data_IF_518072053447
#
_entry.id   IF_518072053447
#
_cell.length_a   1.000
_cell.length_b   1.000
_cell.length_c   1.000
_cell.angle_alpha   90.00
_cell.angle_beta   90.00
_cell.angle_gamma   90.00
#
_symmetry.space_group_name_H-M   'P 1'
#
loop_
_entity.id
_entity.type
_entity.pdbx_description
1 polymer ?
#
# COMPACT_ATOMS: atom_id res chain seq x y z
N UNK A 1 -41.20 -11.32 2.11
CA UNK A 1 -39.89 -11.98 1.07
C UNK A 1 -38.44 -11.09 1.31
N UNK A 2 -37.72 -11.51 2.27
CA UNK A 2 -36.39 -11.45 3.13
C UNK A 2 -35.81 -11.58 2.63
N UNK A 3 -34.41 -10.22 2.09
CA UNK A 3 -33.48 -9.84 1.90
C UNK A 3 -32.60 -10.76 1.67
N UNK A 4 -32.38 -11.96 2.86
CA UNK A 4 -31.75 -13.19 2.59
C UNK A 4 -31.86 -14.00 1.06
N UNK A 5 -33.00 -14.00 0.66
CA UNK A 5 -33.14 -15.03 -0.76
C UNK A 5 -32.47 -14.24 -1.81
N UNK A 6 -32.01 -12.85 -1.58
CA UNK A 6 -31.12 -12.16 -2.50
C UNK A 6 -29.62 -12.75 -2.44
N UNK A 7 -29.36 -13.06 -1.96
CA UNK A 7 -28.06 -13.16 -1.14
C UNK A 7 -27.09 -14.80 -1.24
N UNK A 8 -28.39 -15.50 -1.35
CA UNK A 8 -27.81 -16.90 -1.87
C UNK A 8 -28.25 -17.22 -3.18
N UNK A 9 -28.37 -16.26 -4.00
CA UNK A 9 -28.14 -16.87 -5.70
C UNK A 9 -27.37 -16.24 -5.91
N UNK A 10 -26.34 -15.56 -5.31
CA UNK A 10 -24.99 -14.54 -6.04
C UNK A 10 -23.85 -15.67 -5.98
N UNK A 11 -23.85 -16.52 -4.40
CA UNK A 11 -22.90 -17.25 -3.79
C UNK A 11 -23.02 -18.62 -4.89
N UNK A 12 -24.18 -19.09 -5.32
CA UNK A 12 -24.21 -20.56 -5.91
C UNK A 12 -23.09 -20.53 -7.59
N UNK A 13 -23.21 -19.40 -7.58
CA UNK A 13 -23.22 -18.87 -9.54
C UNK A 13 -21.62 -19.24 -9.59
N UNK A 14 -20.65 -18.94 -8.64
CA UNK A 14 -19.37 -19.20 -8.58
C UNK A 14 -18.56 -20.29 -8.93
N UNK A 15 -19.53 -21.43 -8.50
CA UNK A 15 -18.29 -22.16 -7.78
C UNK A 15 -18.12 -23.74 -9.08
N UNK A 16 -18.72 -23.59 -10.24
CA UNK A 16 -18.96 -24.16 -11.08
C UNK A 16 -18.68 -24.49 -12.54
N UNK A 17 -17.21 -23.53 -12.61
CA UNK A 17 -16.46 -23.40 -14.10
C UNK A 17 -15.49 -22.96 -13.53
N UNK A 18 -14.40 -23.99 -13.98
CA UNK A 18 -13.08 -24.34 -14.15
C UNK A 18 -12.55 -25.17 -13.25
N UNK A 19 -13.14 -26.32 -13.18
CA UNK A 19 -12.35 -27.83 -13.27
C UNK A 19 -12.84 -28.39 -14.67
N UNK A 20 -12.06 -28.65 -15.50
CA UNK A 20 -11.61 -29.79 -16.61
C UNK A 20 -10.57 -29.45 -17.82
N UNK A 21 -9.48 -29.97 -17.77
CA UNK A 21 -8.81 -30.67 -19.17
C UNK A 21 -8.28 -29.33 -20.15
N UNK A 22 -7.24 -29.43 -20.22
CA UNK A 22 -6.48 -30.40 -21.81
C UNK A 22 -4.46 -30.50 -21.35
N UNK A 23 -4.20 -31.64 -21.60
CA UNK A 23 -3.04 -31.93 -21.67
C UNK A 23 -2.56 -32.50 -23.03
N UNK A 24 -1.79 -32.52 -23.17
CA UNK A 24 -0.60 -33.59 -24.41
C UNK A 24 -1.32 -32.84 -26.06
N UNK A 25 -0.03 -32.51 -26.61
CA UNK A 25 0.66 -33.05 -27.85
C UNK A 25 2.02 -32.51 -28.22
N UNK A 26 3.12 -33.65 -28.11
CA UNK A 26 4.30 -33.52 -28.10
C UNK A 26 4.55 -33.89 -30.08
N UNK A 27 5.66 -32.80 -30.33
CA UNK A 27 6.21 -32.89 -31.68
C UNK A 27 5.93 -32.50 -33.15
N UNK A 28 6.40 -31.91 -33.93
CA UNK A 28 6.88 -32.06 -35.07
C UNK A 28 8.00 -31.06 -35.63
N UNK A 29 9.49 -31.47 -36.01
CA UNK A 29 10.38 -31.10 -36.89
C UNK A 29 9.80 -30.57 -38.28
N UNK A 30 9.97 -29.44 -38.68
CA UNK A 30 10.66 -30.11 -40.70
C UNK A 30 10.36 -28.25 -40.69
N UNK A 31 11.16 -27.66 -41.94
CA UNK A 31 11.92 -26.88 -42.22
C UNK A 31 10.84 -26.55 -43.53
N UNK A 32 10.56 -25.42 -44.19
CA UNK A 32 10.88 -24.63 -45.81
C UNK A 32 11.30 -23.44 -45.62
N UNK A 33 12.02 -23.06 -46.47
CA UNK A 33 12.30 -22.11 -46.97
C UNK A 33 11.36 -21.08 -47.83
N UNK A 34 11.33 -19.59 -48.23
CA UNK A 34 10.77 -19.01 -49.01
C UNK A 34 10.66 -17.54 -48.66
N UNK A 35 11.55 -16.41 -49.27
CA UNK A 35 11.31 -15.00 -49.22
C UNK A 35 10.13 -14.26 -49.28
N UNK A 36 9.62 -12.72 -49.45
CA UNK A 36 9.93 -12.47 -50.19
C UNK A 36 10.24 -10.75 -49.63
N UNK A 37 11.03 -10.16 -50.76
CA UNK A 37 10.76 -9.04 -51.60
C UNK A 37 10.97 -7.93 -50.06
N UNK A 38 12.10 -7.57 -50.57
CA UNK A 38 12.26 -6.00 -49.84
C UNK A 38 12.22 -4.99 -50.58
N UNK A 39 11.19 -4.43 -50.63
CA UNK A 39 10.63 -3.21 -51.20
C UNK A 39 11.85 -1.78 -50.65
N UNK A 40 12.87 -1.11 -51.34
CA UNK A 40 13.57 -0.07 -51.26
C UNK A 40 13.12 0.96 -51.53
N UNK A 41 12.90 2.29 -50.42
CA UNK A 41 12.56 3.11 -50.01
C UNK A 41 13.82 3.96 -49.71
N UNK A 42 14.58 5.36 -50.14
CA UNK A 42 15.31 5.96 -50.28
C UNK A 42 15.71 6.60 -48.97
N UNK A 43 16.48 6.05 -48.68
CA UNK A 43 16.97 7.13 -47.39
C UNK A 43 17.49 8.26 -47.55
N UNK A 44 16.92 9.55 -47.48
CA UNK A 44 17.65 10.65 -47.74
C UNK A 44 18.55 11.16 -46.85
N UNK A 45 19.83 11.99 -47.42
CA UNK A 45 21.28 11.79 -47.01
C UNK A 45 20.94 12.45 -45.12
N UNK A 46 21.78 11.78 -43.88
CA UNK A 46 21.86 12.19 -42.85
C UNK A 46 23.41 13.24 -43.29
N UNK A 47 23.35 14.62 -42.61
CA UNK A 47 24.50 15.63 -42.75
C UNK A 47 25.77 14.96 -41.51
N UNK A 48 27.01 14.40 -42.56
CA UNK A 48 27.72 14.14 -42.00
C UNK A 48 28.62 15.14 -40.84
N UNK A 49 28.32 14.50 -39.63
CA UNK A 49 29.06 15.57 -38.48
C UNK A 49 30.61 15.34 -38.95
N UNK A 50 31.24 16.52 -38.98
CA UNK A 50 32.86 17.08 -39.67
C UNK A 50 33.19 16.68 -38.46
N UNK A 51 34.22 15.50 -37.90
CA UNK A 51 34.81 14.74 -36.85
C UNK A 51 36.20 15.69 -37.82
N UNK A 52 37.07 16.72 -36.83
CA UNK A 52 38.46 16.60 -37.25
C UNK A 52 39.25 16.04 -37.22
N UNK A 53 39.76 15.95 -38.37
CA UNK A 53 40.59 15.14 -39.09
C UNK A 53 41.97 14.82 -38.46
N UNK A 54 42.23 14.00 -37.66
CA UNK A 54 43.66 13.09 -37.31
C UNK A 54 43.90 12.74 -38.09
N UNK A 55 45.18 12.61 -39.42
CA UNK A 55 45.36 12.12 -39.98
C UNK A 55 45.58 10.75 -39.90
N UNK A 56 44.49 9.65 -40.49
CA UNK A 56 44.26 8.26 -40.00
C UNK A 56 45.51 7.68 -40.92
N UNK A 57 46.55 6.64 -40.77
CA UNK A 57 46.64 6.22 -41.50
C UNK A 57 45.87 4.99 -42.70
N UNK A 58 46.41 5.04 -44.13
CA UNK A 58 45.70 3.84 -44.60
C UNK A 58 45.79 2.84 -44.60
N UNK A 59 46.70 2.32 -43.62
CA UNK A 59 46.58 1.09 -43.49
C UNK A 59 45.37 0.73 -42.28
N UNK A 60 44.98 1.68 -41.74
CA UNK A 60 44.01 1.21 -41.08
C UNK A 60 42.76 1.18 -41.56
N UNK A 61 42.96 1.69 -42.93
CA UNK A 61 41.12 1.67 -43.28
C UNK A 61 41.32 0.51 -44.32
N UNK A 62 42.18 0.12 -45.27
CA UNK A 62 42.33 -1.56 -45.81
C UNK A 62 42.72 -1.80 -45.31
N UNK A 63 42.43 -3.79 -45.79
CA UNK A 63 42.31 -4.67 -44.58
C UNK A 63 44.09 -4.81 -45.58
N UNK A 64 43.95 -4.62 -46.81
CA UNK A 64 45.36 -5.18 -47.92
C UNK A 64 46.07 -4.58 -47.77
N UNK A 65 45.92 -3.25 -46.96
CA UNK A 65 47.68 -2.69 -46.70
C UNK A 65 47.69 -3.31 -45.10
N UNK A 66 46.65 -3.35 -44.38
CA UNK A 66 47.42 -4.04 -43.19
C UNK A 66 48.17 -5.11 -42.89
N UNK A 67 47.79 -6.27 -43.79
CA UNK A 67 47.87 -7.31 -44.43
C UNK A 67 49.50 -7.05 -44.88
N UNK A 68 49.58 -6.10 -45.69
CA UNK A 68 50.97 -5.79 -46.00
C UNK A 68 51.64 -4.92 -44.87
N UNK A 69 51.63 -4.31 -43.88
CA UNK A 69 52.22 -4.15 -43.21
C UNK A 69 52.55 -5.10 -41.77
N UNK A 70 51.58 -6.24 -41.56
CA UNK A 70 51.70 -7.32 -40.95
C UNK A 70 53.18 -8.14 -41.33
N UNK A 71 52.97 -8.54 -42.69
CA UNK A 71 53.98 -9.06 -43.07
C UNK A 71 55.56 -8.28 -42.97
N UNK A 72 55.69 -6.92 -43.71
CA UNK A 72 56.47 -6.29 -43.70
C UNK A 72 57.11 -5.92 -42.04
N UNK A 73 55.90 -5.83 -41.03
CA UNK A 73 56.68 -6.10 -39.58
C UNK A 73 57.42 -7.43 -39.17
N UNK A 74 56.60 -8.37 -39.46
CA UNK A 74 57.06 -10.26 -39.44
C UNK A 74 58.90 -10.30 -40.21
N UNK A 75 58.96 -9.25 -41.31
CA UNK A 75 59.74 -9.72 -41.83
C UNK A 75 61.06 -8.67 -41.18
N UNK A 76 60.27 -7.90 -40.81
CA UNK A 76 61.42 -6.75 -39.80
C UNK A 76 61.41 -7.52 -38.74
N UNK A 77 61.06 -8.11 -38.19
CA UNK A 77 61.12 -8.80 -36.43
C UNK A 77 60.34 -7.75 -35.74
N UNK A 78 60.27 -6.47 -36.29
CA UNK A 78 60.02 -5.65 -35.11
C UNK A 78 58.54 -5.87 -33.79
N UNK A 79 58.19 -5.07 -32.98
CA UNK A 79 57.53 -5.71 -31.83
C UNK A 79 55.91 -5.36 -32.47
N UNK A 80 55.31 -6.29 -32.55
CA UNK A 80 53.55 -6.22 -33.37
C UNK A 80 53.03 -5.12 -31.84
N UNK A 81 53.48 -5.42 -30.55
CA UNK A 81 52.17 -4.84 -30.08
C UNK A 81 51.91 -3.28 -30.08
N UNK A 82 52.97 -2.38 -30.97
CA UNK A 82 53.21 -1.12 -31.08
C UNK A 82 51.73 -0.34 -32.01
N UNK A 83 51.61 -1.56 -33.26
CA UNK A 83 50.49 -1.13 -34.22
C UNK A 83 49.31 -2.03 -33.74
N UNK A 84 49.20 -2.97 -32.97
CA UNK A 84 48.07 -3.61 -31.92
C UNK A 84 47.55 -2.39 -31.58
N UNK A 85 48.02 -1.56 -30.29
CA UNK A 85 47.86 -0.66 -29.78
C UNK A 85 47.47 0.38 -30.40
N UNK A 86 47.92 0.80 -31.51
CA UNK A 86 47.75 2.32 -32.47
C UNK A 86 45.98 1.41 -32.65
N UNK A 87 45.47 0.35 -33.63
CA UNK A 87 44.34 -0.12 -33.76
C UNK A 87 43.63 -0.09 -32.60
N UNK A 88 43.40 -0.59 -31.41
CA UNK A 88 43.17 -0.49 -29.91
C UNK A 88 42.91 1.01 -29.65
N UNK A 89 43.60 1.66 -29.91
CA UNK A 89 43.34 3.03 -29.45
C UNK A 89 42.79 3.99 -30.18
N UNK A 90 42.32 3.60 -31.83
CA UNK A 90 41.67 4.08 -32.58
C UNK A 90 40.47 4.25 -32.28
N UNK A 91 40.30 2.64 -32.10
CA UNK A 91 38.51 2.19 -32.09
C UNK A 91 38.05 2.39 -30.75
N UNK A 92 38.96 2.68 -29.80
CA UNK A 92 38.33 3.26 -28.55
C UNK A 92 37.91 4.76 -28.53
N UNK A 93 38.94 5.76 -29.28
CA UNK A 93 38.29 6.78 -29.66
C UNK A 93 36.84 6.81 -30.06
N UNK A 94 36.93 5.54 -31.06
CA UNK A 94 35.72 6.18 -32.23
C UNK A 94 34.82 5.11 -31.12
N UNK A 95 34.88 4.56 -29.99
CA UNK A 95 33.50 3.79 -29.38
C UNK A 95 32.96 4.83 -28.18
N UNK A 96 33.85 5.75 -27.54
CA UNK A 96 33.77 7.09 -26.41
C UNK A 96 33.04 7.36 -26.65
N UNK A 97 32.33 8.03 -27.97
CA UNK A 97 30.96 8.56 -27.81
C UNK A 97 29.93 7.78 -27.43
N UNK A 98 29.97 6.74 -28.08
CA UNK A 98 29.11 5.23 -28.09
C UNK A 98 28.95 4.98 -26.50
N UNK A 99 30.01 4.35 -25.82
CA UNK A 99 30.27 4.38 -24.50
C UNK A 99 29.74 4.98 -23.55
N UNK A 100 29.78 6.73 -23.92
CA UNK A 100 29.71 8.13 -22.89
C UNK A 100 28.06 7.90 -22.92
N UNK A 101 26.95 7.63 -24.16
CA UNK A 101 25.77 7.51 -24.46
C UNK A 101 25.30 6.07 -23.76
N UNK A 102 25.95 5.05 -24.05
CA UNK A 102 25.12 4.03 -23.19
C UNK A 102 25.48 4.09 -21.54
N UNK A 103 26.51 4.36 -20.83
CA UNK A 103 26.80 4.84 -19.83
C UNK A 103 25.21 5.99 -19.04
N UNK A 104 25.75 6.89 -19.57
CA UNK A 104 24.26 7.39 -19.68
C UNK A 104 22.66 7.33 -19.57
N UNK A 105 22.18 6.50 -20.38
CA UNK A 105 21.04 5.73 -21.12
C UNK A 105 20.98 4.11 -19.46
N UNK A 106 21.75 3.91 -19.22
CA UNK A 106 22.06 2.86 -18.15
C UNK A 106 21.97 3.65 -16.92
N UNK A 107 22.37 5.02 -16.75
CA UNK A 107 22.17 5.21 -15.41
C UNK A 107 21.04 5.88 -15.24
N UNK A 108 20.08 6.39 -16.75
CA UNK A 108 18.90 7.00 -16.47
C UNK A 108 17.68 5.51 -16.36
N UNK A 109 17.91 4.20 -16.84
CA UNK A 109 17.39 3.19 -16.37
C UNK A 109 17.31 2.92 -14.75
N UNK A 110 18.65 3.42 -14.50
CA UNK A 110 19.09 3.12 -12.78
C UNK A 110 17.88 3.94 -12.26
N UNK A 111 17.83 5.42 -12.78
CA UNK A 111 16.93 6.15 -12.09
C UNK A 111 15.47 6.07 -11.80
N UNK A 112 15.31 5.47 -12.84
CA UNK A 112 13.54 5.35 -13.35
C UNK A 112 12.99 3.96 -12.17
N UNK A 113 13.74 2.77 -12.70
CA UNK A 113 14.60 1.26 -11.78
C UNK A 113 14.09 2.06 -10.18
N UNK A 114 14.69 2.62 -9.37
CA UNK A 114 14.85 3.52 -8.06
C UNK A 114 13.18 4.20 -8.26
N UNK A 115 12.83 4.96 -8.88
CA UNK A 115 11.68 6.06 -8.72
C UNK A 115 10.02 4.54 -9.08
N UNK A 116 10.33 3.90 -9.80
CA UNK A 116 9.68 2.59 -9.38
C UNK A 116 9.52 1.49 -8.41
N UNK A 117 10.69 1.10 -7.61
CA UNK A 117 10.82 0.73 -6.51
C UNK A 117 10.02 1.36 -5.27
N UNK A 118 10.72 2.72 -5.22
CA UNK A 118 10.02 3.76 -4.20
C UNK A 118 8.41 3.67 -4.55
N UNK A 119 7.98 3.97 -5.23
CA UNK A 119 6.40 3.82 -5.60
C UNK A 119 5.68 3.16 -5.67
N UNK A 120 6.41 1.53 -5.74
CA UNK A 120 5.63 0.06 -5.04
C UNK A 120 5.73 -0.06 -4.26
N UNK A 121 7.27 0.34 -3.31
CA UNK A 121 7.20 0.22 -1.81
C UNK A 121 6.00 0.91 -1.38
N UNK A 122 5.62 2.23 -1.53
CA UNK A 122 4.32 3.38 -0.68
C UNK A 122 3.31 2.53 -1.38
N UNK A 123 2.64 2.18 -2.33
CA UNK A 123 1.15 1.26 -2.89
C UNK A 123 1.18 0.01 -1.83
N UNK A 124 2.40 -0.67 -1.98
CA UNK A 124 1.96 -1.69 -0.86
C UNK A 124 2.18 -1.51 0.62
N UNK A 125 2.81 -0.35 1.06
CA UNK A 125 2.37 0.51 2.65
C UNK A 125 1.08 0.82 2.66
N UNK A 126 0.39 1.44 1.47
CA UNK A 126 -0.70 1.77 1.93
C UNK A 126 -1.67 0.61 1.44
N UNK A 127 -1.49 -0.38 0.88
CA UNK A 127 -2.28 -1.54 0.98
C UNK A 127 -2.58 -1.90 2.33
N UNK A 128 -1.27 -2.19 2.43
CA UNK A 128 -1.43 -3.15 4.17
C UNK A 128 -1.89 -2.36 5.04
N UNK A 129 -1.97 -0.76 5.01
CA UNK A 129 -2.71 0.31 5.59
C UNK A 129 -4.19 -0.02 5.34
N UNK A 130 -4.69 -0.40 4.54
CA UNK A 130 -6.42 -0.42 4.55
C UNK A 130 -6.47 -2.09 4.76
N UNK A 131 -5.47 -2.99 4.87
CA UNK A 131 -6.13 -4.02 5.50
C UNK A 131 -5.87 -4.42 6.66
N UNK A 132 -5.05 -3.71 7.45
CA UNK A 132 -5.16 -3.33 8.90
C UNK A 132 -6.48 -2.77 9.15
N UNK A 133 -6.71 -1.47 8.31
CA UNK A 133 -8.11 -1.37 8.78
C UNK A 133 -9.17 -1.84 8.98
N UNK A 134 -8.82 -2.53 7.59
CA UNK A 134 -10.36 -3.53 7.53
C UNK A 134 -10.49 -4.49 8.27
N UNK A 135 -9.45 -5.16 8.81
CA UNK A 135 -9.25 -6.44 10.01
C UNK A 135 -9.81 -6.00 11.24
N UNK A 136 -9.58 -4.32 11.38
CA UNK A 136 -10.29 -4.02 12.53
C UNK A 136 -11.37 -3.97 12.78
N UNK A 137 -11.95 -5.00 13.43
CA UNK A 137 -12.95 -5.30 14.34
C UNK A 137 -13.40 -5.07 15.20
N UNK A 138 -14.67 -4.06 16.01
CA UNK A 138 -15.10 -3.51 16.85
C UNK A 138 -15.94 -4.57 17.23
N UNK A 139 -14.77 -5.26 18.58
CA UNK A 139 -15.28 -6.42 19.42
C UNK A 139 -16.13 -6.41 20.53
N UNK A 140 -16.88 -4.69 20.92
CA UNK A 140 -17.52 -4.35 21.82
C UNK A 140 -19.00 -4.77 21.69
N UNK A 141 -19.51 -5.94 22.56
CA UNK A 141 -20.65 -6.08 22.37
C UNK A 141 -21.45 -4.71 22.80
N UNK A 142 -22.88 -4.79 22.17
CA UNK A 142 -23.44 -2.63 22.27
C UNK A 142 -25.03 -3.56 23.03
N UNK A 143 -24.61 -2.89 24.15
CA UNK A 143 -26.52 -3.06 24.82
C UNK A 143 -27.19 -2.62 24.79
N UNK A 144 -26.85 -1.46 23.94
CA UNK A 144 -27.85 -0.22 23.65
C UNK A 144 -29.49 -0.38 23.56
N UNK A 145 -29.74 -1.52 23.01
CA UNK A 145 -31.19 -1.55 22.80
C UNK A 145 -32.07 -1.97 24.44
N UNK A 146 -31.20 -2.54 25.39
CA UNK A 146 -31.40 -3.10 25.96
C UNK A 146 -31.36 -1.93 27.28
N UNK A 147 -30.60 -1.30 26.97
CA UNK A 147 -30.21 -0.27 27.60
C UNK A 147 -31.33 1.05 27.57
N UNK A 148 -31.89 1.55 26.22
CA UNK A 148 -32.95 2.05 26.32
C UNK A 148 -34.48 1.52 26.42
N UNK A 149 -34.53 0.31 26.00
CA UNK A 149 -35.50 -0.25 26.76
C UNK A 149 -35.74 -0.32 28.53
N UNK A 150 -34.67 -0.60 29.10
CA UNK A 150 -35.26 -0.23 30.32
C UNK A 150 -35.17 0.98 30.94
N UNK A 151 -34.56 2.18 30.25
CA UNK A 151 -34.62 3.66 30.64
C UNK A 151 -36.22 3.77 30.35
N UNK A 152 -36.25 3.31 29.52
CA UNK A 152 -38.29 3.68 28.89
C UNK A 152 -38.69 3.26 29.53
N UNK A 153 -38.67 2.19 29.88
CA UNK A 153 -39.51 1.07 31.42
C UNK A 153 -39.57 1.92 32.43
N UNK A 154 -37.96 2.91 33.06
CA UNK A 154 -37.91 3.61 34.54
C UNK A 154 -38.40 4.54 34.16
N UNK A 155 -38.37 5.71 33.19
CA UNK A 155 -39.26 6.70 32.72
C UNK A 155 -40.88 6.65 32.96
N UNK A 156 -41.33 5.10 32.41
CA UNK A 156 -43.04 4.92 32.85
C UNK A 156 -43.05 4.73 33.83
N UNK A 157 -42.58 4.15 34.89
CA UNK A 157 -42.81 3.98 36.33
C UNK A 157 -42.40 5.11 36.95
N UNK A 158 -41.54 5.94 36.32
CA UNK A 158 -41.53 7.30 37.37
C UNK A 158 -42.73 7.89 37.40
N UNK A 159 -43.42 8.77 35.72
CA UNK A 159 -43.98 9.10 35.76
C UNK A 159 -45.39 8.54 36.24
N UNK A 160 -46.04 7.57 36.37
CA UNK A 160 -46.78 7.12 36.78
C UNK A 160 -46.91 7.28 38.86
N UNK A 161 -45.72 6.58 38.87
CA UNK A 161 -45.37 7.27 40.53
C UNK A 161 -45.30 8.39 40.73
N UNK A 162 -44.98 9.80 40.26
CA UNK A 162 -46.16 11.03 40.33
C UNK A 162 -47.12 11.27 40.12
N UNK A 163 -48.20 10.80 39.07
CA UNK A 163 -49.49 10.69 38.93
C UNK A 163 -50.31 10.74 40.10
N UNK A 164 -49.80 8.85 40.59
CA UNK A 164 -50.24 8.31 41.82
C UNK A 164 -50.62 9.04 43.09
N UNK A 165 -48.61 9.87 43.60
CA UNK A 165 -48.96 10.27 44.62
C UNK A 165 -49.68 11.79 44.45
N UNK A 166 -49.73 12.04 43.24
CA UNK A 166 -50.44 13.49 43.10
C UNK A 166 -52.20 13.24 43.18
N UNK A 167 -52.62 12.52 42.82
CA UNK A 167 -54.23 12.07 43.00
C UNK A 167 -54.22 11.30 44.44
N UNK A 168 -52.94 10.76 44.87
CA UNK A 168 -53.11 10.54 46.53
C UNK A 168 -53.08 12.16 47.61
N UNK A 169 -52.79 12.97 47.05
CA UNK A 169 -52.82 14.12 47.91
C UNK A 169 -53.82 15.54 47.47
N UNK A 170 -54.82 14.97 46.75
CA UNK A 170 -55.52 15.70 45.99
C UNK A 170 -56.49 16.23 46.84
N UNK A 171 -56.86 15.56 47.89
CA UNK A 171 -58.25 15.80 49.10
C UNK A 171 -57.72 16.89 50.12
N UNK A 172 -55.79 16.62 50.22
CA UNK A 172 -55.20 18.02 51.47
C UNK A 172 -55.20 19.29 51.14
N UNK A 173 -54.63 19.17 49.74
CA UNK A 173 -53.96 21.11 49.34
C UNK A 173 -54.08 21.72 48.43
N UNK A 174 -54.76 22.87 48.61
CA UNK A 174 -55.03 23.20 47.14
C UNK A 174 -53.84 23.39 45.85
N UNK A 175 -52.78 22.75 46.02
CA UNK A 175 -51.58 23.12 45.74
C UNK A 175 -50.45 21.79 45.77
N UNK A 176 -52.04 20.70 45.30
CA UNK A 176 -51.53 19.38 45.76
C UNK A 176 -49.83 18.99 44.18
N UNK A 177 -50.06 19.59 43.47
CA UNK A 177 -48.86 19.49 42.39
C UNK A 177 -47.77 20.04 42.73
N UNK A 178 -47.37 20.85 43.15
CA UNK A 178 -46.12 21.29 43.83
C UNK A 178 -45.50 20.42 44.64
N UNK A 179 -46.64 20.21 45.81
CA UNK A 179 -46.32 19.12 46.77
C UNK A 179 -46.13 17.69 46.29
N UNK A 180 -46.65 17.23 45.28
CA UNK A 180 -46.57 15.48 44.71
C UNK A 180 -45.06 15.95 43.96
N UNK A 181 -44.78 16.95 42.99
CA UNK A 181 -43.08 17.29 42.54
C UNK A 181 -42.45 17.18 43.63
N UNK A 182 -42.97 17.95 45.01
CA UNK A 182 -41.92 18.09 45.82
C UNK A 182 -41.24 16.48 46.14
N UNK A 183 -42.50 15.55 46.81
CA UNK A 183 -42.10 14.48 47.23
C UNK A 183 -41.58 13.74 46.65
N UNK A 184 -41.94 13.64 45.31
CA UNK A 184 -41.50 12.61 44.15
C UNK A 184 -40.23 13.06 44.30
N UNK A 185 -39.41 14.38 43.94
CA UNK A 185 -38.01 14.58 43.42
C UNK A 185 -37.62 14.22 44.73
N UNK A 186 -37.78 14.02 45.89
CA UNK A 186 -37.27 13.89 47.43
C UNK A 186 -37.23 12.62 47.43
N UNK A 187 -38.50 11.68 47.22
CA UNK A 187 -38.21 9.82 47.20
C UNK A 187 -36.97 9.70 45.72
N UNK A 188 -36.95 10.17 44.42
CA UNK A 188 -36.44 9.72 43.51
C UNK A 188 -34.70 10.03 43.43
N UNK A 189 -35.06 11.22 43.84
CA UNK A 189 -32.85 11.74 44.02
C UNK A 189 -32.06 11.47 44.91
N UNK A 190 -32.50 11.15 46.05
CA UNK A 190 -31.53 10.89 47.14
C UNK A 190 -30.85 10.01 46.89
N UNK A 191 -30.36 9.59 45.70
CA UNK A 191 -29.07 8.18 45.17
C UNK A 191 -28.45 9.13 44.51
N UNK A 192 -27.62 10.41 44.49
CA UNK A 192 -26.74 11.12 44.11
C UNK A 192 -25.44 10.87 44.50
N UNK A 193 -25.73 9.83 45.71
CA UNK A 193 -24.66 9.19 46.26
C UNK A 193 -23.16 8.77 45.49
N UNK A 194 -22.81 8.62 45.24
CA UNK A 194 -21.13 8.69 44.70
C UNK A 194 -21.08 7.22 45.18
N UNK A 195 -20.84 6.14 44.31
CA UNK A 195 -20.77 4.74 44.38
C UNK A 195 -22.06 3.87 44.92
N UNK A 196 -23.01 3.54 43.81
CA UNK A 196 -23.73 2.27 43.63
C UNK A 196 -22.70 1.03 44.04
N UNK A 197 -23.60 0.62 44.92
CA UNK A 197 -22.92 -0.83 45.51
C UNK A 197 -21.58 -2.04 44.82
N UNK A 198 -20.99 -1.59 44.14
CA UNK A 198 -20.02 -1.93 43.52
C UNK A 198 -18.80 -1.71 43.24
N UNK A 199 -17.95 -0.96 44.12
CA UNK A 199 -16.61 -0.13 43.84
C UNK A 199 -16.34 0.74 44.85
N UNK A 200 -16.54 0.25 46.35
CA UNK A 200 -16.01 1.04 47.51
C UNK A 200 -15.89 0.43 48.43
N UNK A 201 -14.97 -0.59 49.21
CA UNK A 201 -14.03 -1.28 50.27
C UNK A 201 -13.57 -0.87 50.66
N UNK A 202 -13.85 0.74 50.83
CA UNK A 202 -13.59 1.21 52.15
C UNK A 202 -14.82 1.64 53.26
N UNK A 203 -14.50 0.68 53.92
CA UNK A 203 -14.72 0.52 55.73
C UNK A 203 -15.96 2.12 56.11
N UNK A 204 -16.99 2.29 55.62
CA UNK A 204 -17.98 3.29 56.55
C UNK A 204 -19.03 2.43 56.54
N UNK A 205 -19.41 2.35 57.79
CA UNK A 205 -20.35 2.16 58.95
C UNK A 205 -21.91 1.59 57.56
N UNK A 206 -21.79 0.54 57.54
CA UNK A 206 -23.53 0.02 56.59
C UNK A 206 -25.06 0.46 57.01
N UNK A 207 -24.90 0.85 58.27
CA UNK A 207 -26.24 1.41 58.54
C UNK A 207 -26.61 2.87 58.08
N UNK A 208 -24.91 3.70 58.16
CA UNK A 208 -25.40 4.79 57.85
C UNK A 208 -25.90 5.01 55.86
N UNK A 209 -25.18 4.10 55.51
CA UNK A 209 -25.47 3.73 53.98
C UNK A 209 -26.76 3.44 53.86
N UNK A 210 -27.54 2.25 54.74
CA UNK A 210 -28.97 2.06 53.85
C UNK A 210 -29.87 3.09 54.77
N UNK A 211 -29.30 4.28 55.75
CA UNK A 211 -30.16 5.02 56.47
C UNK A 211 -30.33 6.12 55.51
N UNK A 212 -29.39 6.41 54.89
CA UNK A 212 -29.00 7.41 53.46
C UNK A 212 -29.90 7.38 52.32
N UNK A 213 -29.72 5.82 51.88
CA UNK A 213 -30.52 5.06 50.84
C UNK A 213 -32.02 5.13 51.09
N UNK A 214 -32.02 4.37 52.42
CA UNK A 214 -34.00 4.04 52.53
C UNK A 214 -34.33 5.22 52.79
N UNK A 215 -33.88 6.08 54.03
CA UNK A 215 -34.75 7.47 54.49
C UNK A 215 -34.83 8.23 53.57
N UNK A 216 -34.91 8.73 52.58
CA UNK A 216 -35.48 9.88 51.90
C UNK A 216 -36.90 9.17 51.31
N UNK A 217 -36.74 8.10 50.46
CA UNK A 217 -38.01 7.20 50.48
C UNK A 217 -39.01 6.71 51.15
N UNK A 218 -38.30 6.41 52.06
CA UNK A 218 -39.75 6.11 53.55
C UNK A 218 -40.16 7.10 53.91
N UNK A 219 -39.11 8.52 54.35
CA UNK A 219 -39.71 9.48 54.77
C UNK A 219 -40.82 10.15 53.45
N UNK A 220 -40.46 9.95 52.51
CA UNK A 220 -41.11 10.27 51.52
C UNK A 220 -42.95 9.83 51.16
N UNK A 221 -42.28 8.20 51.38
CA UNK A 221 -43.39 7.56 51.26
C UNK A 221 -44.56 7.76 52.49
N UNK A 222 -44.14 7.96 53.68
CA UNK A 222 -44.58 8.46 55.18
C UNK A 222 -45.51 9.69 54.96
N UNK A 223 -44.30 10.27 54.32
CA UNK A 223 -45.29 11.56 54.29
C UNK A 223 -47.01 11.35 53.21
N UNK A 224 -46.55 10.86 52.41
CA UNK A 224 -47.68 10.31 51.42
C UNK A 224 -48.57 9.81 52.25
N UNK A 225 -48.27 8.26 52.96
CA UNK A 225 -49.10 7.81 53.87
C UNK A 225 -49.98 8.33 54.92
N UNK A 226 -49.56 9.13 55.33
CA UNK A 226 -49.99 10.31 56.67
C UNK A 226 -51.36 11.23 56.09
N UNK A 227 -51.19 11.44 54.91
CA UNK A 227 -51.78 12.25 54.32
C UNK A 227 -52.89 11.27 53.76
N UNK A 228 -52.85 10.61 53.56
CA UNK A 228 -53.98 9.18 53.00
C UNK A 228 -54.40 8.51 54.24
N UNK A 229 -54.35 8.32 55.05
CA UNK A 229 -54.64 7.65 56.88
C UNK A 229 -55.53 8.22 56.75
N UNK A 230 -55.99 9.29 56.84
CA UNK A 230 -57.25 10.81 57.65
C UNK A 230 -58.16 10.44 56.34
N UNK A 231 -57.98 9.88 55.26
CA UNK A 231 -59.20 10.22 54.06
C UNK A 231 -59.69 8.56 53.34
N UNK A 232 -58.55 7.24 53.67
CA UNK A 232 -59.08 6.44 53.31
C UNK A 232 -59.09 5.07 54.27
N UNK A 233 -59.38 3.70 53.98
CA UNK A 233 -59.79 2.82 55.08
C UNK A 233 -58.20 2.63 55.32
N UNK A 234 -57.87 2.06 56.52
CA UNK A 234 -56.50 1.74 57.50
C UNK A 234 -55.38 0.78 55.88
N UNK A 235 -56.26 -0.60 55.47
CA UNK A 235 -55.97 -1.12 54.61
C UNK A 235 -55.63 -0.96 53.36
N UNK A 236 -55.81 0.41 52.75
CA UNK A 236 -56.00 1.04 51.34
C UNK A 236 -54.63 1.75 51.66
N UNK A 237 -54.25 2.56 52.89
CA UNK A 237 -53.15 3.58 52.86
C UNK A 237 -51.95 2.76 53.55
N UNK A 238 -52.14 1.37 54.06
CA UNK A 238 -51.14 0.66 54.24
C UNK A 238 -50.52 -0.37 52.74
N UNK A 239 -51.27 -0.63 51.87
CA UNK A 239 -50.34 -1.01 50.38
C UNK A 239 -50.52 0.08 49.89
N UNK A 240 -50.64 1.15 49.68
CA UNK A 240 -50.05 2.24 48.67
C UNK A 240 -48.64 3.19 49.57
N UNK A 241 -48.75 2.81 50.82
CA UNK A 241 -47.88 3.42 51.30
C UNK A 241 -46.51 2.59 50.86
N UNK A 242 -47.14 1.16 50.80
CA UNK A 242 -46.02 -0.02 50.58
C UNK A 242 -45.25 -0.26 49.54
N UNK A 243 -46.69 0.30 48.31
CA UNK A 243 -46.35 0.55 47.04
C UNK A 243 -45.69 1.43 46.88
N UNK A 244 -45.60 2.82 47.45
CA UNK A 244 -44.82 4.09 46.94
C UNK A 244 -43.75 3.66 47.37
N UNK A 245 -43.34 3.53 48.53
CA UNK A 245 -42.09 3.29 49.01
C UNK A 245 -41.22 1.74 48.06
N UNK A 246 -42.12 0.84 47.34
CA UNK A 246 -41.29 0.18 46.46
C UNK A 246 -41.07 0.96 45.13
N UNK A 247 -41.49 1.82 44.63
CA UNK A 247 -41.86 2.13 43.67
C UNK A 247 -40.49 3.23 43.65
N UNK A 248 -40.35 3.94 44.54
CA UNK A 248 -39.32 4.94 44.72
C UNK A 248 -37.55 3.98 44.91
N UNK A 249 -37.71 2.83 45.50
CA UNK A 249 -36.55 2.44 45.80
C UNK A 249 -36.28 1.66 44.19
N UNK A 250 -37.60 1.14 43.56
CA UNK A 250 -36.83 0.25 42.38
C UNK A 250 -36.81 1.74 41.66
N UNK A 251 -37.61 2.63 40.88
CA UNK A 251 -37.59 3.61 40.42
C UNK A 251 -36.27 4.24 40.45
N UNK A 252 -35.93 4.73 40.74
CA UNK A 252 -34.98 5.41 41.41
C UNK A 252 -33.29 4.91 40.75
N UNK A 253 -33.12 3.60 41.44
CA UNK A 253 -31.98 3.16 40.85
C UNK A 253 -32.27 2.08 39.55
N UNK A 254 -33.56 1.72 39.20
CA UNK A 254 -33.71 1.28 37.83
C UNK A 254 -32.80 2.41 36.63
N UNK A 255 -33.10 3.49 36.50
CA UNK A 255 -33.30 4.87 36.05
C UNK A 255 -31.32 5.25 36.12
N UNK A 256 -31.54 5.73 37.32
CA UNK A 256 -29.81 6.24 37.63
C UNK A 256 -29.17 5.04 36.92
N UNK A 257 -29.06 4.11 37.27
CA UNK A 257 -28.26 2.40 36.42
C UNK A 257 -28.57 2.22 35.32
N UNK A 258 -29.11 2.33 34.25
CA UNK A 258 -29.73 2.25 33.17
C UNK A 258 -28.70 4.18 32.14
N UNK A 259 -28.82 4.94 33.42
CA UNK A 259 -28.59 6.25 32.76
C UNK A 259 -26.36 6.38 32.52
N UNK A 260 -26.11 5.23 33.94
CA UNK A 260 -24.75 5.82 33.80
C UNK A 260 -24.27 4.37 32.50
N UNK A 261 -24.99 3.21 32.43
CA UNK A 261 -24.76 2.39 31.13
C UNK A 261 -24.89 2.95 29.97
N UNK A 262 -26.00 4.09 29.62
CA UNK A 262 -26.05 4.55 28.71
C UNK A 262 -24.91 5.35 28.19
N UNK A 263 -24.47 6.46 29.22
CA UNK A 263 -23.70 6.90 29.07
C UNK A 263 -22.14 6.07 28.28
N UNK A 264 -21.88 5.34 28.85
CA UNK A 264 -20.39 4.15 28.37
C UNK A 264 -21.09 3.85 27.18
N UNK A 265 -22.35 3.17 27.07
CA UNK A 265 -23.11 2.57 25.73
C UNK A 265 -22.77 3.38 24.65
N UNK A 266 -23.37 4.82 24.47
CA UNK A 266 -23.44 6.02 23.82
C UNK A 266 -21.76 6.23 23.17
N UNK A 267 -21.07 6.28 24.25
CA UNK A 267 -19.66 6.88 23.71
C UNK A 267 -18.82 5.41 23.30
N UNK A 268 -19.33 4.38 23.31
CA UNK A 268 -18.86 2.83 22.36
C UNK A 268 -19.14 2.96 21.43
N UNK A 269 -20.76 3.56 21.00
CA UNK A 269 -21.21 3.61 19.47
C UNK A 269 -20.47 4.96 18.90
N UNK A 270 -20.44 5.88 19.49
CA UNK A 270 -20.14 6.95 18.87
C UNK A 270 -18.32 6.91 18.17
N UNK A 271 -17.75 5.84 19.15
CA UNK A 271 -16.00 5.22 19.03
C UNK A 271 -16.33 4.41 17.20
N UNK A 272 -17.68 3.35 17.12
CA UNK A 272 -17.91 2.51 16.42
C UNK A 272 -18.51 3.14 15.20
N UNK A 273 -19.35 4.17 15.02
CA UNK A 273 -19.60 4.82 14.06
C UNK A 273 -18.63 5.57 13.35
N UNK A 274 -17.41 6.45 13.90
CA UNK A 274 -16.35 7.11 13.88
C UNK A 274 -15.50 6.31 13.05
N UNK A 275 -14.86 4.95 13.56
CA UNK A 275 -14.55 3.62 12.95
C UNK A 275 -14.97 3.84 12.13
N UNK A 276 -16.13 3.27 11.78
CA UNK A 276 -16.90 3.04 10.10
C UNK A 276 -16.88 4.29 9.30
N UNK A 277 -16.90 5.35 9.57
CA UNK A 277 -16.42 6.39 8.76
C UNK A 277 -15.17 6.47 8.61
N UNK A 278 -14.64 6.17 9.35
CA UNK A 278 -13.10 6.48 8.94
C UNK A 278 -12.06 5.54 7.91
N UNK A 279 -12.95 4.17 8.23
CA UNK A 279 -13.12 2.96 7.36
C UNK A 279 -13.39 3.74 5.82
N UNK A 280 -14.11 3.85 5.70
CA UNK A 280 -14.81 4.60 4.12
C UNK A 280 -14.08 5.75 3.65
N UNK A 281 -13.76 6.85 4.69
CA UNK A 281 -13.07 7.96 3.86
C UNK A 281 -11.63 7.95 3.58
N UNK A 282 -10.94 6.70 4.95
CA UNK A 282 -9.52 6.80 4.91
C UNK A 282 -9.24 5.94 4.26
N UNK A 283 -9.99 4.56 3.12
CA UNK A 283 -9.44 3.73 3.06
C UNK A 283 -9.66 4.65 0.99
N UNK A 284 -11.30 5.56 0.67
CA UNK A 284 -11.22 5.67 -0.67
C UNK A 284 -10.06 6.77 -0.59
N UNK A 285 -9.39 7.43 0.29
CA UNK A 285 -8.44 8.31 0.08
C UNK A 285 -7.07 7.58 -0.23
N UNK A 286 -6.83 6.68 0.51
CA UNK A 286 -5.62 5.62 0.20
C UNK A 286 -5.28 4.73 -1.55
N UNK A 287 -7.37 4.98 -1.63
CA UNK A 287 -7.11 3.91 -2.79
C UNK A 287 -6.99 5.02 -3.91
N UNK A 288 -7.62 6.12 -4.00
CA UNK A 288 -7.22 7.24 -4.84
C UNK A 288 -5.76 7.20 -5.21
N UNK A 289 -5.04 7.89 -3.63
CA UNK A 289 -3.66 7.57 -3.64
C UNK A 289 -2.73 6.35 -4.07
N UNK A 290 -3.12 5.60 -4.52
CA UNK A 290 -2.72 3.85 -4.48
C UNK A 290 -2.65 4.16 -6.16
N UNK A 291 -3.92 4.36 -6.71
CA UNK A 291 -4.06 4.53 -8.05
C UNK A 291 -3.26 5.67 -8.22
N UNK A 292 -2.99 6.88 -8.20
CA UNK A 292 -2.09 8.05 -8.72
C UNK A 292 -0.38 7.58 -8.63
N UNK A 293 -0.32 6.53 -7.57
CA UNK A 293 1.21 6.13 -7.80
C UNK A 293 1.17 4.83 -8.73
N UNK A 294 0.23 4.17 -8.67
CA UNK A 294 0.05 2.94 -10.01
C UNK A 294 0.39 3.48 -11.83
N UNK A 295 -0.52 5.18 -11.85
CA UNK A 295 -0.38 5.58 -12.95
C UNK A 295 0.66 5.94 -13.04
N UNK A 296 2.00 7.29 -12.29
CA UNK A 296 3.34 7.11 -12.27
C UNK A 296 4.24 6.31 -12.16
N UNK A 297 4.02 4.76 -11.89
CA UNK A 297 4.19 3.75 -11.93
C UNK A 297 4.35 3.17 -13.83
N UNK A 298 3.61 3.66 -14.26
CA UNK A 298 3.15 3.21 -15.57
C UNK A 298 3.90 4.04 -16.52
N UNK A 299 3.78 5.18 -16.12
CA UNK A 299 4.38 6.23 -16.51
C UNK A 299 6.13 6.16 -17.36
N UNK A 300 7.02 6.11 -15.47
CA UNK A 300 8.44 5.27 -15.77
C UNK A 300 8.69 3.97 -16.19
N UNK A 301 7.50 3.19 -16.23
CA UNK A 301 7.83 1.87 -17.07
C UNK A 301 7.79 2.01 -18.46
N UNK A 302 6.92 3.25 -19.29
CA UNK A 302 6.70 3.35 -20.31
C UNK A 302 8.21 4.36 -20.99
N UNK A 303 8.60 5.06 -19.78
CA UNK A 303 10.07 6.22 -20.46
C UNK A 303 10.98 4.92 -20.32
N UNK A 304 10.77 4.41 -19.52
CA UNK A 304 12.36 2.83 -19.62
C UNK A 304 12.23 2.04 -20.57
N UNK A 305 10.80 1.92 -21.31
CA UNK A 305 10.55 0.59 -22.59
C UNK A 305 11.17 1.39 -23.69
N UNK A 306 11.20 3.14 -23.56
CA UNK A 306 11.10 3.73 -25.06
C UNK A 306 12.91 4.22 -25.01
N UNK A 307 13.55 3.69 -23.85
CA UNK A 307 15.01 3.84 -24.34
C UNK A 307 15.86 2.80 -24.22
N UNK A 308 15.38 1.40 -23.95
CA UNK A 308 15.68 0.14 -24.37
C UNK A 308 16.29 0.03 -25.46
N UNK A 309 15.58 0.23 -26.50
CA UNK A 309 15.85 -0.01 -28.29
C UNK A 309 16.83 1.09 -28.51
N UNK A 310 17.13 1.97 -27.89
CA UNK A 310 17.92 2.99 -28.16
C UNK A 310 19.46 2.40 -27.43
N UNK A 311 19.10 2.00 -26.44
CA UNK A 311 20.36 1.61 -25.47
C UNK A 311 21.09 -0.16 -26.14
N UNK A 312 19.94 -0.80 -26.68
CA UNK A 312 20.40 -2.11 -27.15
C UNK A 312 21.02 -1.75 -29.17
N UNK A 313 20.78 -0.22 -29.50
CA UNK A 313 21.18 -0.27 -30.63
C UNK A 313 22.44 0.70 -30.52
N UNK A 314 22.82 1.22 -29.47
CA UNK A 314 24.35 1.46 -29.32
C UNK A 314 24.96 0.27 -28.61
N UNK A 315 24.36 -0.51 -27.84
CA UNK A 315 25.35 -1.78 -27.03
C UNK A 315 25.81 -2.34 -28.92
N UNK A 316 24.79 -2.75 -29.62
CA UNK A 316 24.76 -3.39 -30.93
C UNK A 316 26.07 -2.91 -32.04
N UNK A 317 25.99 -1.21 -31.86
CA UNK A 317 27.33 -0.12 -32.32
C UNK A 317 28.82 -0.77 -32.73
N UNK A 318 28.42 -0.46 -30.50
CA UNK A 318 29.93 -0.13 -29.73
C UNK A 318 30.38 -2.24 -30.18
N UNK A 319 29.59 -3.30 -30.14
CA UNK A 319 29.63 -4.32 -30.25
C UNK A 319 30.31 -4.58 -31.57
N UNK A 320 29.31 -4.21 -32.55
CA UNK A 320 29.92 -4.21 -33.86
C UNK A 320 31.45 -3.41 -34.57
N UNK A 321 31.66 -2.39 -33.69
CA UNK A 321 32.90 -1.65 -34.02
C UNK A 321 34.17 -2.63 -33.14
N UNK A 322 34.14 -2.87 -32.05
CA UNK A 322 34.75 -3.68 -31.16
C UNK A 322 35.15 -5.10 -31.89
N UNK A 323 33.76 -5.88 -32.45
CA UNK A 323 34.22 -7.14 -33.73
C UNK A 323 35.17 -6.49 -34.57
N UNK A 324 34.83 -5.57 -35.23
CA UNK A 324 35.59 -4.74 -36.33
C UNK A 324 37.35 -4.90 -35.90
N UNK A 325 37.72 -4.25 -35.06
CA UNK A 325 38.45 -3.96 -33.95
C UNK A 325 39.22 -5.24 -33.96
N UNK A 326 38.51 -6.27 -33.16
CA UNK A 326 39.55 -7.69 -32.96
C UNK A 326 39.68 -8.73 -34.25
N UNK A 327 38.74 -7.94 -35.47
CA UNK A 327 39.32 -8.99 -36.80
C UNK A 327 40.31 -8.48 -37.27
N UNK A 328 40.53 -7.03 -37.17
CA UNK A 328 41.91 -5.97 -38.17
C UNK A 328 43.05 -6.36 -37.06
N UNK A 329 42.97 -6.57 -35.99
CA UNK A 329 44.22 -7.14 -34.66
C UNK A 329 44.33 -8.76 -35.55
N UNK A 330 43.57 -9.52 -35.45
CA UNK A 330 43.70 -11.02 -35.93
C UNK A 330 44.44 -10.71 -37.13
N UNK A 331 43.73 -10.43 -38.00
CA UNK A 331 44.68 -9.93 -39.61
C UNK A 331 45.89 -10.10 -39.37
N UNK A 332 46.09 -8.59 -39.19
CA UNK A 332 47.40 -8.24 -38.77
C UNK A 332 48.31 -8.81 -38.28
N UNK A 333 47.74 -9.85 -36.73
CA UNK A 333 48.51 -10.68 -36.32
C UNK A 333 49.06 -12.26 -36.96
N UNK A 334 47.56 -12.42 -37.66
CA UNK A 334 48.19 -14.01 -38.44
C UNK A 334 49.33 -13.39 -39.51
N UNK A 335 49.04 -12.77 -40.32
CA UNK A 335 50.19 -12.25 -41.29
C UNK A 335 51.39 -12.10 -40.73
N UNK A 336 51.78 -11.22 -39.75
CA UNK A 336 52.57 -10.88 -38.98
C UNK A 336 53.58 -12.47 -38.55
N UNK A 337 52.68 -13.27 -37.96
CA UNK A 337 53.22 -14.71 -37.56
C UNK A 337 53.60 -15.42 -38.24
N UNK A 338 52.61 -15.32 -39.92
CA UNK A 338 53.27 -16.06 -40.98
C UNK A 338 54.80 -15.94 -41.61
N UNK A 339 54.38 -14.36 -41.91
CA UNK A 339 55.46 -13.66 -42.45
C UNK A 339 57.63 -13.69 -41.20
N UNK A 340 57.04 -14.15 -39.78
CA UNK A 340 58.05 -14.35 -38.98
C UNK A 340 58.57 -15.86 -39.15
N UNK A 341 57.48 -16.51 -39.81
CA UNK A 341 57.99 -17.74 -39.45
C UNK A 341 59.02 -18.22 -41.11
N UNK A 342 58.30 -17.19 -41.95
CA UNK A 342 59.29 -16.78 -43.11
C UNK A 342 60.18 -16.76 -43.37
N UNK A 343 60.20 -16.16 -42.76
CA UNK A 343 62.08 -14.94 -42.66
C UNK A 343 63.12 -15.99 -41.95
N UNK A 344 62.19 -16.96 -40.62
CA UNK A 344 62.86 -18.03 -40.33
C UNK A 344 63.57 -19.76 -41.86
N UNK A 345 63.32 -19.37 -42.87
CA UNK A 345 63.46 -20.29 -43.71
C UNK A 345 63.67 -19.65 -45.18
N UNK A 346 64.33 -18.19 -44.89
CA UNK A 346 64.54 -17.63 -46.32
C UNK A 346 65.80 -17.00 -45.88
N UNK A 347 67.03 -16.41 -47.01
CA UNK A 347 68.35 -16.45 -46.76
C UNK A 347 68.05 -14.31 -47.03
N UNK A 348 69.07 -14.11 -46.00
CA UNK A 348 68.73 -12.78 -45.58
C UNK A 348 69.28 -11.80 -47.15
N UNK A 349 69.82 -12.27 -47.91
CA UNK A 349 69.78 -11.42 -49.36
C UNK A 349 68.23 -11.46 -49.74
N UNK A 350 67.38 -12.12 -50.25
CA UNK A 350 66.25 -12.36 -50.74
C UNK A 350 64.96 -11.38 -49.88
N UNK A 351 65.57 -11.60 -48.33
CA UNK A 351 64.97 -10.70 -47.53
C UNK A 351 64.77 -8.81 -47.22
N UNK A 352 65.99 -8.63 -47.84
CA UNK A 352 66.34 -6.87 -47.95
C UNK A 352 65.86 -6.69 -49.54
N UNK A 353 65.68 -7.61 -50.41
CA UNK A 353 65.16 -7.51 -51.71
C UNK A 353 63.91 -7.36 -51.79
N UNK A 354 63.26 -8.35 -50.92
CA UNK A 354 61.57 -8.02 -50.58
C UNK A 354 61.29 -6.73 -50.25
N UNK A 355 62.27 -6.10 -48.58
CA UNK A 355 61.70 -4.95 -48.20
C UNK A 355 62.22 -3.60 -48.78
N UNK A 356 63.15 -3.53 -50.11
CA UNK A 356 62.83 -2.46 -50.94
C UNK A 356 64.63 -1.79 -51.22
N UNK A 357 65.12 -2.48 -49.97
CA UNK A 357 66.47 -1.92 -49.39
C UNK A 357 67.86 -2.53 -50.43
N UNK A 358 67.44 -1.74 -52.08
CA UNK A 358 68.97 -2.06 -52.75
C UNK A 358 69.78 -0.84 -51.95
N UNK A 359 71.04 -1.81 -52.03
CA UNK A 359 72.31 -1.08 -51.32
C UNK A 359 72.52 -0.18 -52.64
N UNK A 360 72.06 1.51 -52.31
CA UNK A 360 73.61 2.12 -53.83
C UNK A 360 74.87 2.15 -53.36
N UNK A 361 74.99 1.26 -53.74
CA UNK A 361 76.87 1.20 -53.67
C UNK A 361 77.22 1.79 -54.35
N UNK A 362 78.18 3.06 -54.26
CA UNK A 362 79.02 4.03 -54.70
C UNK A 362 80.04 3.79 -55.20
#
# INVERSE_FOLDING_TARGET
MSIFDKIKNVFVKQHKEEIVEQSEQIAEVQSFEASPVVEVIPVASSEKIKVSSINQPDWLINEDILRDEGVIFGLSGSNPEEKISIIRSYFHQQTADTEKLIEHREEKIGELNYWINEKEGLVKELERKIELLKEKEFTEQHHLPRTITGLSLAIGIAVGNYFLIEEALRGHFEQNKLIALGVFMAGMFNLFGRISFLHDDARQSNWRKILEEIGMPLASAFFVFAQIYASQPALNAWALFAFIFFLFMFSGKLLLGNLAVLKDDLTIFQKRNQLQQDKVKKVAEWEKEIELHKVEIKEYRAEKQSILPELSRYIAERTRLNAHRDMLIKVFESEYHLALNYRSRISQKDIQSMLGEEEEEF
#
